data_IF_821335138777
#
_entry.id   IF_821335138777
#
_cell.length_a   1.000
_cell.length_b   1.000
_cell.length_c   1.000
_cell.angle_alpha   90.00
_cell.angle_beta   90.00
_cell.angle_gamma   90.00
#
_symmetry.space_group_name_H-M   'P 1'
#
loop_
_entity.id
_entity.type
_entity.pdbx_description
1 polymer ?
#
# COMPACT_ATOMS: atom_id res chain seq x y z
N UNK A 1 49.67 13.43 -14.15
CA UNK A 1 50.02 12.87 -13.01
C UNK A 1 48.74 13.29 -11.87
N UNK A 2 47.93 12.75 -10.75
CA UNK A 2 47.02 13.37 -10.08
C UNK A 2 46.16 13.91 -10.49
N UNK A 3 44.88 13.54 -9.90
CA UNK A 3 44.43 12.75 -8.80
C UNK A 3 42.98 12.41 -9.44
N UNK A 4 42.70 10.96 -9.24
CA UNK A 4 40.84 11.24 -9.29
C UNK A 4 40.24 11.10 -7.61
N UNK A 5 39.95 12.01 -7.41
CA UNK A 5 38.90 11.77 -5.96
C UNK A 5 38.00 10.99 -6.77
N UNK A 6 37.94 9.48 -6.56
CA UNK A 6 36.30 8.60 -6.39
C UNK A 6 35.63 8.68 -5.65
N UNK A 7 34.65 9.98 -4.93
CA UNK A 7 33.96 9.70 -4.03
C UNK A 7 32.36 8.56 -4.40
N UNK A 8 32.90 7.80 -3.35
CA UNK A 8 32.11 6.22 -3.85
C UNK A 8 30.73 6.46 -2.82
N UNK A 9 30.19 7.31 -2.54
CA UNK A 9 29.42 7.61 -2.21
C UNK A 9 28.65 5.82 -1.59
N UNK A 10 28.59 5.60 -0.62
CA UNK A 10 27.82 4.35 -0.22
C UNK A 10 26.43 4.48 -0.28
N UNK A 11 26.30 3.65 -1.44
CA UNK A 11 24.90 3.48 -1.37
C UNK A 11 24.74 2.50 0.24
N UNK A 12 24.27 2.82 1.41
CA UNK A 12 23.85 2.34 2.14
C UNK A 12 22.82 1.56 1.81
N UNK A 13 22.59 0.47 1.47
CA UNK A 13 22.08 -0.92 1.52
C UNK A 13 21.28 -0.90 2.88
N UNK A 14 20.29 0.42 2.88
CA UNK A 14 19.23 -0.05 4.10
C UNK A 14 17.97 -0.93 3.97
N UNK A 15 17.87 -1.86 4.08
CA UNK A 15 17.34 -3.11 4.23
C UNK A 15 15.82 -2.68 4.55
N UNK A 16 14.60 -2.78 3.36
CA UNK A 16 13.16 -1.89 4.50
C UNK A 16 12.97 -3.24 5.95
N UNK A 17 12.15 -2.53 6.78
CA UNK A 17 11.98 -3.28 7.73
C UNK A 17 10.96 -3.80 7.48
N UNK A 18 9.90 -4.67 7.82
CA UNK A 18 8.53 -4.95 8.10
C UNK A 18 7.91 -4.30 9.09
N UNK A 19 6.62 -3.65 8.83
CA UNK A 19 5.67 -2.67 8.82
C UNK A 19 5.28 -3.66 10.29
N UNK A 20 4.94 -4.64 10.72
CA UNK A 20 3.99 -4.99 11.56
C UNK A 20 5.15 -5.84 12.37
N UNK A 21 6.00 -6.42 12.32
CA UNK A 21 6.96 -7.04 13.41
C UNK A 21 8.79 -6.54 13.61
N UNK A 22 8.49 -5.46 12.59
CA UNK A 22 9.63 -5.18 12.63
C UNK A 22 10.99 -5.82 12.54
N UNK A 23 10.94 -6.79 11.54
CA UNK A 23 12.14 -7.82 11.45
C UNK A 23 12.78 -7.82 9.68
N UNK A 24 13.98 -7.34 10.05
CA UNK A 24 14.63 -6.77 8.51
C UNK A 24 14.44 -7.50 7.33
N UNK A 25 13.97 -7.30 6.54
CA UNK A 25 13.38 -7.92 5.43
C UNK A 25 14.45 -8.42 4.40
N UNK A 26 14.71 -9.72 3.94
CA UNK A 26 15.90 -10.38 2.83
C UNK A 26 15.22 -10.68 1.56
N UNK A 27 14.23 -11.17 1.44
CA UNK A 27 13.89 -11.50 0.35
C UNK A 27 11.79 -11.78 0.39
N UNK A 28 11.50 -11.15 -1.27
CA UNK A 28 9.45 -11.60 -1.58
C UNK A 28 9.04 -10.66 -0.42
N UNK A 29 8.93 -9.22 -0.94
CA UNK A 29 8.34 -8.04 0.02
C UNK A 29 7.17 -8.01 -0.27
N UNK A 30 6.25 -8.24 0.32
CA UNK A 30 4.42 -7.42 -0.23
C UNK A 30 4.96 -5.89 -0.11
N UNK A 31 4.60 -4.54 -0.63
CA UNK A 31 4.26 -3.54 -0.53
C UNK A 31 2.71 -3.13 -0.46
N UNK A 32 2.31 -2.63 0.25
CA UNK A 32 1.66 -2.01 -0.14
C UNK A 32 1.36 0.17 -0.03
N UNK A 33 0.29 0.60 -0.98
CA UNK A 33 0.47 1.42 -0.97
C UNK A 33 -0.94 2.55 -0.90
N UNK A 34 -1.18 3.24 0.27
CA UNK A 34 -2.65 4.17 0.03
C UNK A 34 -2.57 5.59 -0.11
N UNK A 35 -3.68 5.63 -0.85
CA UNK A 35 -3.84 6.74 -1.40
C UNK A 35 -5.40 7.77 -0.61
N UNK A 36 -5.66 8.06 0.12
CA UNK A 36 -6.90 9.16 0.35
C UNK A 36 -7.34 9.72 -0.64
N UNK A 37 -8.39 9.83 -0.67
CA UNK A 37 -8.87 11.02 -1.74
C UNK A 37 -9.11 12.36 -0.88
N UNK A 38 -9.45 13.26 -1.51
CA UNK A 38 -9.37 14.71 -0.82
C UNK A 38 -9.97 14.44 0.59
N UNK A 39 -11.09 13.67 0.47
CA UNK A 39 -12.34 13.71 1.87
C UNK A 39 -11.88 12.51 2.64
N UNK A 40 -11.19 11.63 2.58
CA UNK A 40 -10.56 10.46 2.94
C UNK A 40 -9.73 10.54 4.10
N UNK A 41 -9.17 10.02 4.93
CA UNK A 41 -8.27 9.78 5.76
C UNK A 41 -7.46 8.10 5.60
N UNK A 42 -6.40 8.12 6.11
CA UNK A 42 -5.50 7.04 5.79
C UNK A 42 -6.07 5.97 7.28
N UNK A 43 -6.51 4.65 7.13
CA UNK A 43 -6.93 3.85 8.21
C UNK A 43 -5.87 3.64 9.57
N UNK A 44 -6.90 3.26 10.46
CA UNK A 44 -5.61 3.57 11.79
C UNK A 44 -4.65 2.04 11.85
N UNK A 45 -4.59 1.51 10.62
CA UNK A 45 -3.31 0.09 10.85
C UNK A 45 -2.66 0.64 9.58
N UNK A 46 -2.46 1.80 8.82
CA UNK A 46 -1.44 2.38 8.11
C UNK A 46 -0.94 3.59 8.27
N UNK A 47 0.35 3.12 8.40
CA UNK A 47 1.31 4.57 8.81
C UNK A 47 1.02 6.11 7.52
N UNK A 48 1.20 7.23 8.35
CA UNK A 48 0.93 8.09 8.33
C UNK A 48 1.88 8.95 6.46
N UNK A 49 2.72 7.76 5.85
CA UNK A 49 2.93 7.85 4.78
C UNK A 49 2.10 7.26 3.63
N UNK A 50 1.22 5.89 4.18
CA UNK A 50 0.13 5.36 3.07
C UNK A 50 1.41 3.60 2.86
N UNK A 51 2.23 3.53 3.26
CA UNK A 51 3.05 2.51 2.98
C UNK A 51 3.30 1.63 3.62
N UNK A 52 2.72 0.01 3.98
CA UNK A 52 3.64 -0.97 4.62
C UNK A 52 4.21 -1.78 3.42
N UNK A 53 4.92 -2.13 4.03
CA UNK A 53 6.11 -3.13 3.57
C UNK A 53 5.81 -4.17 4.73
N UNK A 54 5.66 -5.88 4.35
CA UNK A 54 5.48 -7.04 5.10
C UNK A 54 6.27 -8.36 4.87
N UNK A 55 6.82 -8.80 5.57
CA UNK A 55 7.80 -10.36 5.43
C UNK A 55 6.31 -11.13 5.10
N UNK A 56 6.68 -12.24 4.71
CA UNK A 56 6.21 -13.57 4.24
C UNK A 56 5.00 -13.69 5.39
N UNK A 57 5.25 -13.94 6.46
CA UNK A 57 4.50 -14.15 7.67
C UNK A 57 3.50 -13.10 7.93
N UNK A 58 3.73 -11.74 7.95
CA UNK A 58 2.83 -10.97 8.34
C UNK A 58 1.92 -10.94 6.88
N UNK A 59 2.56 -10.83 6.15
CA UNK A 59 1.90 -10.51 4.80
C UNK A 59 0.66 -11.63 4.70
N UNK A 60 0.51 -13.03 4.87
CA UNK A 60 -0.27 -14.05 4.62
C UNK A 60 -1.72 -13.58 4.84
N UNK A 61 -2.13 -13.18 5.86
CA UNK A 61 -3.93 -12.64 6.16
C UNK A 61 -3.72 -11.48 5.34
N UNK A 62 -3.19 -10.32 5.14
CA UNK A 62 -3.55 -9.36 4.54
C UNK A 62 -3.71 -9.61 2.75
N UNK A 63 -2.96 -10.76 1.98
CA UNK A 63 -2.70 -11.27 0.98
C UNK A 63 -3.90 -12.51 0.64
N UNK A 64 -4.44 -13.13 1.94
CA UNK A 64 -6.09 -13.56 2.07
C UNK A 64 -6.92 -12.88 1.67
N UNK A 65 -7.42 -11.79 2.52
CA UNK A 65 -7.94 -10.55 2.25
C UNK A 65 -8.29 -10.25 0.78
N UNK A 66 -6.78 -9.21 0.74
CA UNK A 66 -6.77 -8.90 -1.00
C UNK A 66 -7.32 -9.64 -1.81
N UNK A 67 -6.90 -10.80 -2.00
CA UNK A 67 -7.22 -11.86 -2.84
C UNK A 67 -8.85 -12.60 -3.22
N UNK A 68 -9.36 -11.97 -1.92
CA UNK A 68 -10.98 -12.15 -2.23
C UNK A 68 -11.61 -10.60 -2.84
N UNK A 69 -10.61 -9.47 -2.58
CA UNK A 69 -11.46 -8.17 -3.44
C UNK A 69 -11.55 -8.31 -4.87
N UNK A 70 -12.10 -7.03 -5.59
CA UNK A 70 -12.27 -7.40 -6.60
C UNK A 70 -10.94 -6.02 -7.18
N UNK A 71 -10.51 -6.29 -8.15
CA UNK A 71 -9.39 -5.59 -8.30
C UNK A 71 -9.70 -4.51 -9.80
N UNK A 72 -9.30 -3.29 -9.63
CA UNK A 72 -9.63 -2.64 -10.76
C UNK A 72 -8.45 -1.87 -11.93
N UNK A 73 -8.85 -1.40 -12.51
CA UNK A 73 -7.42 -0.81 -13.99
C UNK A 73 -6.48 -0.31 -12.59
N UNK A 74 -5.41 0.76 -13.37
CA UNK A 74 -4.68 1.89 -13.12
C UNK A 74 -5.74 2.90 -13.05
N UNK A 75 -5.06 3.62 -12.08
CA UNK A 75 -6.27 5.54 -12.05
C UNK A 75 -5.25 6.06 -13.17
N UNK A 76 -5.61 7.14 -13.91
CA UNK A 76 -4.78 7.76 -14.34
C UNK A 76 -3.93 9.17 -13.44
N UNK A 77 -2.60 9.19 -13.87
CA UNK A 77 -2.22 9.91 -12.65
C UNK A 77 -1.97 11.06 -13.62
N UNK A 78 -2.44 12.24 -13.13
CA UNK A 78 -2.29 13.64 -14.08
C UNK A 78 -1.99 14.62 -12.60
N UNK A 79 -1.57 15.16 -13.47
CA UNK A 79 -0.13 17.01 -12.15
C UNK A 79 -1.15 17.33 -11.41
N UNK A 80 -2.39 17.50 -12.01
CA UNK A 80 -3.15 18.77 -11.89
C UNK A 80 -4.41 18.10 -10.36
N UNK A 81 -4.16 16.52 -10.39
CA UNK A 81 -4.80 15.69 -8.78
C UNK A 81 -4.27 15.38 -8.19
N UNK A 82 -4.75 14.89 -6.81
CA UNK A 82 -4.13 13.82 -6.48
C UNK A 82 -4.33 12.04 -6.98
N UNK A 83 -3.20 11.30 -6.57
CA UNK A 83 -3.76 10.24 -7.17
C UNK A 83 -5.32 9.31 -6.19
N UNK A 84 -5.13 9.98 -4.86
CA UNK A 84 -6.36 8.85 -4.46
C UNK A 84 -7.55 9.46 -5.12
N UNK A 85 -7.85 10.84 -5.71
CA UNK A 85 -9.16 11.06 -6.32
C UNK A 85 -9.06 10.54 -7.55
N UNK A 86 -7.95 9.91 -8.42
CA UNK A 86 -8.20 9.37 -9.75
C UNK A 86 -9.01 7.86 -9.64
N UNK A 87 -8.70 6.82 -8.11
CA UNK A 87 -9.32 6.38 -8.31
C UNK A 87 -10.77 6.13 -7.84
N UNK A 88 -11.59 7.86 -7.71
CA UNK A 88 -13.06 7.66 -7.99
C UNK A 88 -13.46 7.00 -9.04
N UNK A 89 -12.41 7.50 -9.97
CA UNK A 89 -12.69 7.24 -12.29
C UNK A 89 -12.46 5.36 -12.36
N UNK A 90 -11.97 5.15 -11.60
CA UNK A 90 -11.07 3.35 -12.12
C UNK A 90 -12.36 2.65 -11.99
N UNK A 91 -13.45 2.84 -10.71
CA UNK A 91 -14.26 2.01 -10.76
C UNK A 91 -15.37 2.24 -9.90
N UNK A 92 -16.89 1.83 -10.16
CA UNK A 92 -17.86 2.85 -9.38
C UNK A 92 -18.46 2.00 -7.93
N UNK A 93 -17.57 0.85 -7.93
CA UNK A 93 -17.80 0.07 -7.20
C UNK A 93 -16.73 -0.57 -6.24
N UNK A 94 -17.32 -0.04 -4.82
CA UNK A 94 -16.12 -0.59 -3.41
C UNK A 94 -15.70 -2.46 -4.08
N UNK A 95 -14.15 -2.63 -3.93
CA UNK A 95 -13.58 -3.60 -4.06
C UNK A 95 -13.67 -4.33 -3.41
N UNK A 96 -13.82 -4.39 -1.72
CA UNK A 96 -14.27 -5.18 -0.86
C UNK A 96 -15.99 -5.52 -0.75
N UNK A 97 -16.85 -5.18 -0.53
CA UNK A 97 -18.38 -5.27 -0.52
C UNK A 97 -18.95 -4.98 -1.89
N UNK A 98 -18.60 -4.39 -2.97
CA UNK A 98 -18.91 -4.47 -4.34
C UNK A 98 -19.79 -3.04 -4.74
N UNK A 99 -20.46 -2.70 -3.08
CA UNK A 99 -21.34 -1.52 -3.37
C UNK A 99 -20.83 -0.14 -4.31
N UNK A 100 -21.71 0.00 -4.71
CA UNK A 100 -21.59 1.82 -5.35
C UNK A 100 -21.25 2.42 -4.24
N UNK A 101 -20.36 3.38 -4.88
CA UNK A 101 -19.58 4.06 -4.28
C UNK A 101 -19.62 5.51 -4.41
N UNK A 102 -20.79 5.98 -3.27
CA UNK A 102 -20.74 7.80 -3.41
C UNK A 102 -20.09 7.95 -1.85
N UNK A 103 -19.29 8.83 -2.16
CA UNK A 103 -18.12 9.66 -1.24
C UNK A 103 -16.95 9.49 -1.08
N UNK A 104 -16.02 9.71 -0.03
CA UNK A 104 -14.56 9.46 -0.08
C UNK A 104 -14.14 7.74 -0.56
N UNK A 105 -12.86 8.15 -1.25
CA UNK A 105 -12.70 6.49 -1.54
C UNK A 105 -11.06 6.65 -0.85
N UNK A 106 -10.51 5.30 -0.80
CA UNK A 106 -8.94 4.98 -0.37
C UNK A 106 -8.74 4.47 -1.83
N UNK A 107 -7.99 4.46 -2.13
CA UNK A 107 -6.74 3.83 -3.62
C UNK A 107 -6.16 2.87 -2.92
N UNK A 108 -6.31 1.61 -3.37
CA UNK A 108 -4.81 0.84 -2.39
C UNK A 108 -4.28 0.25 -3.58
N UNK A 109 -2.82 0.22 -3.79
CA UNK A 109 -2.05 -0.03 -4.44
C UNK A 109 -0.91 -1.52 -4.03
N UNK A 110 -0.85 -3.06 -4.94
CA UNK A 110 -0.27 -3.59 -4.49
C UNK A 110 0.32 -4.23 -5.26
N UNK A 111 1.48 -4.20 -4.10
CA UNK A 111 3.07 -4.04 -4.96
C UNK A 111 4.02 -5.64 -4.60
N UNK A 112 4.54 -6.54 -5.61
CA UNK A 112 5.25 -7.48 -5.37
C UNK A 112 6.68 -7.58 -4.41
N UNK A 113 7.39 -6.56 -4.63
CA UNK A 113 8.65 -6.29 -4.20
C UNK A 113 8.54 -4.61 -3.88
N UNK A 114 9.45 -4.26 -2.55
CA UNK A 114 9.89 -3.05 -2.75
C UNK A 114 10.91 -1.98 -3.71
N UNK A 115 10.23 -1.21 -4.20
CA UNK A 115 11.03 -0.69 -5.31
C UNK A 115 10.49 -1.07 -6.95
N UNK A 116 9.70 -2.29 -6.62
CA UNK A 116 8.81 -2.58 -8.17
C UNK A 116 7.98 -1.20 -8.12
N UNK A 117 8.67 -0.10 -9.42
CA UNK A 117 7.65 0.54 -10.11
C UNK A 117 6.59 -0.18 -10.82
N UNK A 118 5.64 1.15 -11.25
CA UNK A 118 4.81 0.81 -12.28
C UNK A 118 4.74 -0.65 -13.50
N UNK A 119 3.34 -1.11 -13.16
CA UNK A 119 2.57 -0.74 -12.78
C UNK A 119 2.15 -1.71 -11.74
N UNK A 120 1.20 -1.31 -10.40
CA UNK A 120 1.04 -2.24 -8.98
C UNK A 120 0.52 -3.29 -9.71
N UNK A 121 0.79 -5.20 -9.04
CA UNK A 121 0.42 -5.81 -9.32
C UNK A 121 -1.29 -6.19 -9.29
N UNK A 122 -1.91 -4.91 -8.23
CA UNK A 122 -3.22 -5.08 -8.09
C UNK A 122 -3.53 -3.68 -7.43
N UNK A 123 -5.02 -2.69 -8.27
CA UNK A 123 -5.28 -1.79 -8.01
C UNK A 123 -6.58 -2.08 -6.91
N UNK A 124 -6.86 -1.31 -6.21
CA UNK A 124 -8.33 -1.71 -5.24
C UNK A 124 -8.47 0.12 -4.97
N UNK A 125 -9.90 -0.16 -4.67
CA UNK A 125 -10.71 1.23 -3.80
C UNK A 125 -11.67 0.34 -2.79
N UNK A 126 -11.66 1.57 -1.80
CA UNK A 126 -12.61 1.37 -0.77
C UNK A 126 -13.28 2.16 -0.43
N UNK A 127 -14.71 2.01 -0.02
CA UNK A 127 -15.60 2.78 -0.07
C UNK A 127 -15.25 3.47 1.88
N UNK A 128 -15.61 4.40 1.98
CA UNK A 128 -15.98 5.11 3.49
C UNK A 128 -15.52 3.81 4.63
N UNK A 129 -16.97 3.41 4.27
CA UNK A 129 -17.11 2.25 5.69
C UNK A 129 -16.44 0.97 5.51
N UNK A 130 -15.77 0.10 4.45
CA UNK A 130 -14.87 -0.65 3.88
C UNK A 130 -13.26 -0.30 4.70
N UNK A 131 -13.20 1.21 4.04
CA UNK A 131 -11.73 1.76 5.28
C UNK A 131 -11.45 1.80 6.19
N UNK A 132 -12.62 1.93 7.41
CA UNK A 132 -12.77 1.87 8.73
C UNK A 132 -12.51 -0.04 9.10
N UNK A 133 -13.13 -0.57 8.36
CA UNK A 133 -13.09 -2.02 8.68
C UNK A 133 -11.87 -2.58 8.33
N UNK A 134 -11.16 -1.99 7.01
CA UNK A 134 -9.60 -2.49 6.26
C UNK A 134 -8.53 -2.19 7.52
N UNK A 135 -9.04 -0.83 8.11
CA UNK A 135 -8.26 -0.62 8.98
C UNK A 135 -7.87 -1.33 10.45
N UNK A 136 -8.66 -1.75 10.74
CA UNK A 136 -9.10 -2.63 12.24
C UNK A 136 -8.55 -3.81 11.59
N UNK A 137 -9.08 -4.59 10.69
CA UNK A 137 -7.65 -5.65 10.26
C UNK A 137 -6.42 -5.69 10.04
N UNK A 138 -6.15 -4.51 9.37
CA UNK A 138 -4.66 -4.23 9.63
C UNK A 138 -3.94 -4.10 11.21
N UNK A 139 -5.00 -3.43 12.06
CA UNK A 139 -3.96 -3.64 13.40
C UNK A 139 -4.36 -4.90 14.05
N UNK A 140 -5.48 -5.66 13.88
CA UNK A 140 -5.20 -6.78 14.48
C UNK A 140 -4.30 -7.67 14.30
N UNK A 141 -4.27 -8.01 12.56
CA UNK A 141 -2.70 -8.97 12.01
C UNK A 141 -1.65 -8.05 12.63
N UNK A 142 -1.40 -6.68 12.71
CA UNK A 142 -0.32 -6.44 13.14
C UNK A 142 -0.08 -6.49 14.91
N UNK A 143 -0.95 -6.85 15.29
CA UNK A 143 -0.95 -6.80 17.01
C UNK A 143 -0.57 -8.33 17.18
N UNK A 144 -0.83 -9.09 16.55
CA UNK A 144 -0.76 -10.64 16.62
C UNK A 144 0.72 -11.03 15.81
N UNK A 145 1.20 -10.20 15.20
CA UNK A 145 3.16 -9.92 14.62
C UNK A 145 3.50 -9.29 15.46
N UNK A 146 3.67 -8.94 16.94
CA UNK A 146 3.93 -8.12 17.77
C UNK A 146 5.03 -9.57 18.52
N UNK A 147 6.23 -9.50 18.78
CA UNK A 147 6.70 -10.71 19.53
C UNK A 147 6.02 -10.61 20.97
#
# INVERSE_FOLDING_TARGET
>A
MSSQSSGTAGVESWLPSCTFCGGQLTEQLLALQSYPGEAASLPAGVPDDGGLTLCPDCASEVLELLASWYHHGQPSVDEDRSIGDGYREVGGTCSFCTDGRDGPVLGVELYRRVGDELPAYANYTLCDSCQSVFGEFLQNVRRESEP
#
